data_IF_572351177511
#
_entry.id   IF_572351177511
#
_cell.length_a   1.000
_cell.length_b   1.000
_cell.length_c   1.000
_cell.angle_alpha   90.00
_cell.angle_beta   90.00
_cell.angle_gamma   90.00
#
_symmetry.space_group_name_H-M   'P 1'
#
loop_
_entity.id
_entity.type
_entity.pdbx_description
1 polymer ?
#
# COMPACT_ATOMS: atom_id res chain seq x y z
N UNK A 1 -8.05 11.71 5.31
CA UNK A 1 -6.78 10.32 4.59
C UNK A 1 -7.14 10.94 3.32
N UNK A 2 -5.03 10.94 2.92
CA UNK A 2 -4.49 11.28 1.68
C UNK A 2 -4.89 10.40 0.42
N UNK A 3 -5.43 10.47 -0.32
CA UNK A 3 -5.45 9.93 -1.44
C UNK A 3 -5.37 10.40 -3.09
N UNK A 4 -5.20 9.15 -3.65
CA UNK A 4 -4.30 9.43 -5.27
C UNK A 4 -5.10 8.76 -6.08
N UNK A 5 -5.84 9.01 -7.28
CA UNK A 5 -6.39 8.09 -8.56
C UNK A 5 -5.06 7.41 -9.17
N UNK A 6 -5.62 6.34 -9.45
CA UNK A 6 -4.86 4.97 -9.46
C UNK A 6 -4.02 5.85 -11.18
N UNK A 7 -4.56 6.74 -11.67
CA UNK A 7 -3.79 6.80 -13.11
C UNK A 7 -2.63 7.93 -12.69
N UNK A 8 -3.19 8.67 -11.62
CA UNK A 8 -1.75 9.77 -11.43
C UNK A 8 -0.74 8.75 -10.79
N UNK A 9 -1.48 7.83 -9.72
CA UNK A 9 -0.14 6.76 -9.14
C UNK A 9 0.70 5.94 -10.11
N UNK A 10 0.43 5.85 -11.32
CA UNK A 10 0.71 5.25 -12.02
C UNK A 10 1.91 5.70 -12.75
N UNK A 11 1.65 6.63 -13.07
CA UNK A 11 1.97 8.06 -13.74
C UNK A 11 3.75 8.50 -13.01
N UNK A 12 3.14 8.33 -11.80
CA UNK A 12 4.37 8.36 -10.84
C UNK A 12 5.28 7.22 -10.56
N UNK A 13 4.51 6.12 -10.61
CA UNK A 13 4.80 4.54 -10.40
C UNK A 13 6.44 4.66 -11.80
N UNK A 14 5.76 4.93 -12.89
CA UNK A 14 6.77 5.37 -13.65
C UNK A 14 7.87 5.98 -14.09
N UNK A 15 7.96 6.68 -13.46
CA UNK A 15 9.27 7.73 -13.29
C UNK A 15 9.89 7.68 -11.94
N UNK A 16 9.24 7.52 -10.81
CA UNK A 16 9.86 7.54 -9.49
C UNK A 16 10.18 6.13 -8.65
N UNK A 17 11.03 6.40 -8.02
CA UNK A 17 11.29 4.87 -7.15
C UNK A 17 9.98 5.16 -5.82
N UNK A 18 8.90 4.11 -6.07
CA UNK A 18 8.05 4.65 -5.24
C UNK A 18 8.22 3.36 -4.02
N UNK A 19 7.63 3.61 -2.97
CA UNK A 19 7.63 2.68 -1.76
C UNK A 19 5.61 1.92 -2.04
N UNK A 20 5.31 0.89 -2.79
CA UNK A 20 4.22 0.66 -2.78
C UNK A 20 3.98 -0.39 -2.39
N UNK A 21 2.79 -0.54 -1.10
CA UNK A 21 2.32 -1.60 -0.30
C UNK A 21 1.16 -2.39 -1.04
N UNK A 22 0.99 -3.53 -1.12
CA UNK A 22 -0.39 -4.20 -1.75
C UNK A 22 -0.71 -4.78 -0.49
N UNK A 23 -1.68 -4.59 -0.22
CA UNK A 23 -2.34 -4.93 0.95
C UNK A 23 -3.72 -6.13 0.71
N UNK A 24 -3.52 -6.26 -0.59
CA UNK A 24 -4.15 -7.39 -0.84
C UNK A 24 -4.08 -9.26 -0.39
N UNK A 25 -5.12 -10.36 -0.28
CA UNK A 25 -4.15 -11.89 -0.08
C UNK A 25 -3.06 -11.87 -0.81
N UNK A 26 -2.13 -13.17 -0.30
CA UNK A 26 -0.84 -13.30 -0.95
C UNK A 26 -1.28 -14.19 -1.93
N UNK A 27 -2.92 -14.90 -2.39
CA UNK A 27 -2.95 -15.71 -3.66
C UNK A 27 -3.77 -14.73 -4.79
N UNK A 28 -4.44 -13.66 -4.39
CA UNK A 28 -3.98 -12.34 -5.31
C UNK A 28 -2.71 -11.96 -5.69
N UNK A 29 -2.03 -11.32 -4.50
CA UNK A 29 -0.58 -11.04 -5.05
C UNK A 29 0.16 -11.88 -5.75
N UNK A 30 -0.16 -12.95 -5.57
CA UNK A 30 1.13 -14.45 -6.45
C UNK A 30 -0.02 -14.28 -7.67
N UNK A 31 -0.99 -14.20 -7.92
CA UNK A 31 -1.19 -13.92 -9.14
C UNK A 31 -0.95 -12.73 -10.44
N UNK A 32 -1.11 -11.77 -9.53
CA UNK A 32 -0.38 -10.54 -10.47
C UNK A 32 -0.20 -9.42 -9.68
N UNK A 33 0.74 -8.79 -9.82
CA UNK A 33 1.37 -7.53 -8.98
C UNK A 33 2.13 -6.81 -9.85
N UNK A 34 1.90 -5.59 -8.91
CA UNK A 34 3.14 -4.59 -9.46
C UNK A 34 4.40 -5.09 -9.11
N UNK A 35 5.47 -5.08 -10.26
CA UNK A 35 7.05 -5.44 -10.03
C UNK A 35 7.38 -5.25 -8.91
N UNK A 36 7.38 -4.03 -8.37
CA UNK A 36 8.24 -3.46 -7.28
C UNK A 36 7.12 -3.09 -5.71
N UNK A 37 5.76 -4.00 -6.04
CA UNK A 37 4.83 -3.54 -4.81
C UNK A 37 5.53 -4.95 -4.11
N UNK A 38 5.45 -4.40 -2.42
CA UNK A 38 5.70 -5.46 -1.27
C UNK A 38 4.04 -5.82 -1.05
N UNK A 39 3.94 -6.93 -0.41
CA UNK A 39 2.58 -7.43 0.22
C UNK A 39 2.99 -7.59 1.52
N UNK A 40 1.99 -6.99 2.05
CA UNK A 40 1.73 -7.30 3.32
C UNK A 40 -0.23 -7.20 3.43
N UNK A 41 -0.77 -8.26 3.68
CA UNK A 41 -1.94 -8.77 3.57
C UNK A 41 -2.57 -8.10 4.55
N UNK A 42 -3.95 -7.73 4.62
CA UNK A 42 -4.35 -6.51 5.53
C UNK A 42 -5.02 -7.73 6.24
N UNK A 43 -5.16 -8.99 6.56
CA UNK A 43 -5.44 -9.67 7.12
C UNK A 43 -4.24 -10.26 8.44
N UNK A 44 -3.12 -9.48 8.11
CA UNK A 44 -1.66 -10.05 8.39
C UNK A 44 -1.19 -8.56 9.30
N UNK A 45 -1.91 -7.77 8.65
CA UNK A 45 -0.88 -5.91 9.06
C UNK A 45 -0.40 -5.94 10.29
N UNK A 46 -1.87 -5.80 11.07
CA UNK A 46 -1.45 -5.62 12.99
C UNK A 46 -0.27 -6.93 13.49
N UNK A 47 -0.05 -7.66 12.58
CA UNK A 47 1.54 -8.55 13.24
C UNK A 47 2.62 -8.09 12.17
N UNK A 48 2.35 -6.91 11.49
CA UNK A 48 3.98 -7.40 10.32
C UNK A 48 3.75 -5.89 9.80
N UNK A 49 3.13 -5.12 10.24
CA UNK A 49 3.53 -3.59 10.20
C UNK A 49 4.75 -2.51 10.42
N UNK A 50 5.25 -3.11 11.61
CA UNK A 50 6.42 -2.44 11.91
C UNK A 50 7.66 -3.09 11.27
N UNK A 51 7.49 -4.09 10.05
CA UNK A 51 8.62 -4.07 8.98
C UNK A 51 8.50 -2.89 8.02
N UNK A 52 7.67 -2.32 8.51
CA UNK A 52 7.59 -0.47 7.45
C UNK A 52 8.65 0.34 7.88
N UNK A 53 9.39 0.75 6.77
CA UNK A 53 10.17 2.19 7.12
C UNK A 53 9.57 3.53 7.34
N UNK A 54 9.29 4.10 8.50
CA UNK A 54 8.91 4.99 9.11
C UNK A 54 8.78 6.24 8.46
N UNK A 55 9.91 6.35 7.63
CA UNK A 55 10.71 7.88 7.09
C UNK A 55 10.03 7.76 5.71
N UNK A 56 9.53 6.70 4.97
CA UNK A 56 8.32 6.43 3.58
C UNK A 56 7.27 6.68 3.59
N UNK A 57 7.37 7.55 2.31
CA UNK A 57 5.28 7.87 1.91
C UNK A 57 5.14 6.56 1.33
N UNK A 58 4.19 5.63 1.74
CA UNK A 58 3.99 4.08 1.51
C UNK A 58 2.33 4.84 0.50
N UNK A 59 2.89 4.28 -0.62
CA UNK A 59 1.45 4.35 -1.87
C UNK A 59 0.57 2.94 -1.78
N UNK A 60 -0.42 2.79 -1.27
CA UNK A 60 -0.80 1.30 -0.30
C UNK A 60 -2.46 0.99 -1.24
N UNK A 61 -2.31 0.08 -2.00
CA UNK A 61 -3.21 -0.10 -3.23
C UNK A 61 -3.76 -1.92 -2.56
N UNK A 62 -5.26 -1.88 -3.40
CA UNK A 62 -5.90 -2.76 -3.33
C UNK A 62 -6.41 -3.15 -4.46
N UNK A 63 -7.45 -3.72 -4.37
CA UNK A 63 -7.95 -4.28 -5.85
C UNK A 63 -9.27 -3.20 -6.05
N UNK A 64 -10.12 -2.85 -5.22
CA UNK A 64 -11.50 -1.51 -5.62
C UNK A 64 -10.63 -0.29 -4.38
N UNK A 65 -9.74 -0.59 -3.67
CA UNK A 65 -9.54 0.97 -2.83
C UNK A 65 -10.24 0.77 -1.10
N UNK A 66 -11.02 -0.44 -0.92
CA UNK A 66 -11.39 -0.22 0.15
C UNK A 66 -10.72 -0.93 1.35
N UNK A 67 -9.88 -2.04 1.22
CA UNK A 67 -8.82 -2.76 1.87
C UNK A 67 -7.88 -1.80 1.86
N UNK A 68 -7.10 -0.97 1.01
CA UNK A 68 -6.33 -0.41 1.47
C UNK A 68 -6.36 0.63 2.13
N UNK A 69 -7.81 1.39 2.10
CA UNK A 69 -8.49 2.05 2.62
C UNK A 69 -8.26 2.59 4.54
N UNK A 70 -8.92 0.98 4.74
CA UNK A 70 -8.69 0.70 5.97
C UNK A 70 -7.27 0.12 6.62
N UNK A 71 -6.07 -0.01 5.64
CA UNK A 71 -4.96 -0.26 5.91
C UNK A 71 -4.05 0.94 6.35
N UNK A 72 -4.68 2.27 5.38
CA UNK A 72 -4.40 3.76 5.50
C UNK A 72 -4.29 3.97 6.66
N UNK A 73 -5.84 3.87 7.06
CA UNK A 73 -6.18 4.32 8.95
C UNK A 73 -5.94 3.71 9.42
N UNK A 74 -5.40 2.26 9.61
CA UNK A 74 -4.69 1.28 10.74
C UNK A 74 -3.36 1.95 10.97
N UNK A 75 -2.60 2.34 9.65
CA UNK A 75 -1.65 2.58 9.36
C UNK A 75 -0.80 4.28 10.05
N UNK A 76 -2.10 5.17 9.90
CA UNK A 76 -1.91 6.64 10.24
C UNK A 76 -1.57 6.37 11.81
N UNK A 77 -2.58 5.83 11.93
CA UNK A 77 -2.42 5.20 13.55
C UNK A 77 -1.41 4.77 14.01
N UNK A 78 -0.52 4.18 13.54
CA UNK A 78 0.80 3.64 13.85
C UNK A 78 1.53 4.74 13.42
N UNK A 79 1.40 6.42 12.94
CA UNK A 79 2.55 6.95 12.76
C UNK A 79 2.92 7.32 11.31
N UNK A 80 2.47 5.99 10.65
CA UNK A 80 3.02 5.86 9.12
C UNK A 80 2.98 6.99 7.92
N UNK A 81 3.08 7.08 7.19
CA UNK A 81 2.90 8.06 6.37
C UNK A 81 2.29 7.32 5.07
N UNK A 82 1.15 7.52 4.82
CA UNK A 82 0.24 6.66 3.57
C UNK A 82 -0.57 7.51 2.89
N UNK A 83 -0.72 7.00 1.60
CA UNK A 83 -1.83 7.70 0.83
C UNK A 83 -2.44 6.29 0.29
N UNK A 84 -3.45 6.59 0.04
CA UNK A 84 -4.74 5.48 -0.43
C UNK A 84 -4.52 5.43 -2.22
N UNK A 85 -4.45 4.38 -2.73
CA UNK A 85 -4.68 4.43 -4.27
C UNK A 85 -6.07 4.23 -4.90
#
# INVERSE_FOLDING_TARGET
MKEISFDEFYQRYQKESLSVLDVREVEEFEALHLESAHNLPLSQLADTYDQLDKDLLHYVICKSGMRSARACQFLAEKGYDVINV
#
